data_IF_453107926651
#
_entry.id   IF_453107926651
#
_cell.length_a   1.000
_cell.length_b   1.000
_cell.length_c   1.000
_cell.angle_alpha   90.00
_cell.angle_beta   90.00
_cell.angle_gamma   90.00
#
_symmetry.space_group_name_H-M   'P 1'
#
loop_
_entity.id
_entity.type
_entity.pdbx_description
1 polymer ?
#
# COMPACT_ATOMS: atom_id res chain seq x y z
N UNK A 1 21.32 -16.83 7.23
CA UNK A 1 20.02 -17.60 7.47
C UNK A 1 19.16 -17.38 6.20
N UNK A 2 18.67 -18.15 5.36
CA UNK A 2 17.95 -18.19 4.51
C UNK A 2 16.29 -17.48 4.77
N UNK A 3 15.73 -16.52 4.18
CA UNK A 3 14.32 -16.04 4.60
C UNK A 3 13.14 -17.37 3.73
N UNK A 4 12.43 -17.74 4.69
CA UNK A 4 11.65 -18.58 3.90
C UNK A 4 9.95 -18.63 4.32
N UNK A 5 9.28 -17.75 3.28
CA UNK A 5 8.14 -17.20 3.24
C UNK A 5 6.99 -18.05 3.93
N UNK A 6 6.66 -17.87 5.25
CA UNK A 6 5.61 -18.73 5.30
C UNK A 6 3.77 -18.26 4.66
N UNK A 7 3.70 -16.78 5.23
CA UNK A 7 2.42 -16.68 4.28
C UNK A 7 2.81 -14.78 3.83
N UNK A 8 1.91 -14.38 3.40
CA UNK A 8 2.04 -13.09 2.60
C UNK A 8 0.66 -12.64 3.47
N UNK A 9 1.03 -11.25 3.92
CA UNK A 9 0.07 -10.52 4.53
C UNK A 9 -0.20 -8.98 3.76
N UNK A 10 -1.60 -8.96 3.19
CA UNK A 10 -2.37 -7.54 2.51
C UNK A 10 -2.68 -6.65 3.61
N UNK A 11 -2.65 -5.63 4.13
CA UNK A 11 -2.34 -4.61 4.72
C UNK A 11 -3.16 -3.72 4.10
N UNK A 12 -4.97 -3.18 4.58
CA UNK A 12 -5.25 -1.97 3.49
C UNK A 12 -5.09 -1.12 4.52
N UNK A 13 -5.28 0.24 3.93
CA UNK A 13 -5.23 1.82 4.71
C UNK A 13 -6.60 2.21 4.79
N UNK A 14 -7.30 1.65 5.18
CA UNK A 14 -8.75 2.10 5.00
C UNK A 14 -8.55 3.90 5.92
N UNK A 15 -9.10 4.76 4.66
CA UNK A 15 -9.72 6.51 5.10
C UNK A 15 -10.90 6.03 4.51
N UNK A 16 -11.70 7.56 4.97
CA UNK A 16 -13.34 8.38 4.44
C UNK A 16 -13.26 8.65 2.84
N UNK A 17 -14.21 8.60 2.07
CA UNK A 17 -13.89 9.55 0.85
C UNK A 17 -13.61 10.52 0.79
N UNK A 18 -14.11 11.26 2.13
CA UNK A 18 -13.99 12.89 2.44
C UNK A 18 -11.97 13.31 1.51
N UNK A 19 -11.41 12.29 2.14
CA UNK A 19 -9.91 12.32 2.42
C UNK A 19 -9.44 12.37 0.93
N UNK A 20 -10.11 11.11 0.16
CA UNK A 20 -9.60 10.92 -1.55
C UNK A 20 -8.85 12.19 -2.07
N UNK A 21 -9.40 13.32 -1.88
CA UNK A 21 -9.00 14.87 -2.53
C UNK A 21 -7.77 15.75 -1.39
N UNK A 22 -7.52 14.72 -0.18
CA UNK A 22 -6.52 15.67 0.86
C UNK A 22 -4.67 15.32 0.18
N UNK A 23 -4.56 16.58 0.00
CA UNK A 23 -3.23 16.61 -0.58
C UNK A 23 -2.09 15.55 0.24
N UNK A 24 -2.49 15.15 1.32
CA UNK A 24 -1.45 14.46 2.18
C UNK A 24 -1.72 12.82 1.60
N UNK A 25 -3.03 12.74 1.33
CA UNK A 25 -3.40 11.16 1.21
C UNK A 25 -2.63 11.22 -0.17
N UNK A 26 -3.05 12.19 -1.40
CA UNK A 26 -2.30 12.31 -2.76
C UNK A 26 -0.87 11.80 -2.76
N UNK A 27 -0.30 12.85 -1.71
CA UNK A 27 1.56 12.41 -1.07
C UNK A 27 1.58 11.02 -0.94
N UNK A 28 1.05 10.62 -0.06
CA UNK A 28 0.74 9.17 0.45
C UNK A 28 1.34 8.14 -0.74
N UNK A 29 0.34 8.41 -1.67
CA UNK A 29 0.43 7.40 -2.28
C UNK A 29 1.02 7.35 -3.49
N UNK A 30 1.48 8.53 -3.89
CA UNK A 30 2.19 9.00 -4.51
C UNK A 30 3.81 8.14 -4.30
N UNK A 31 4.08 8.17 -2.66
CA UNK A 31 5.10 7.82 -2.21
C UNK A 31 6.00 6.26 -2.24
N UNK A 32 4.37 5.61 -1.91
CA UNK A 32 4.10 4.32 -1.96
C UNK A 32 4.23 3.80 -3.58
N UNK A 33 3.52 4.46 -4.70
CA UNK A 33 3.33 4.39 -5.70
C UNK A 33 5.44 4.12 -6.60
N UNK A 34 6.16 5.23 -6.11
CA UNK A 34 7.20 5.48 -6.16
C UNK A 34 8.54 4.29 -6.39
N UNK A 35 9.33 4.35 -7.79
CA UNK A 35 10.34 3.15 -7.93
C UNK A 35 10.98 3.67 -6.29
N UNK A 36 11.51 3.96 -5.97
CA UNK A 36 12.70 4.62 -4.60
C UNK A 36 11.95 3.62 -3.58
N UNK A 37 10.82 4.01 -3.24
CA UNK A 37 9.85 3.29 -2.61
C UNK A 37 10.19 1.85 -2.58
N UNK A 38 9.41 1.41 -4.14
CA UNK A 38 9.59 0.47 -4.38
C UNK A 38 10.90 -1.04 -4.53
N UNK A 39 12.04 -0.03 -4.58
CA UNK A 39 13.43 -0.55 -4.62
C UNK A 39 13.55 -0.77 -3.05
N UNK A 40 13.29 -0.02 -2.62
CA UNK A 40 14.16 -0.15 -1.06
C UNK A 40 13.25 -1.13 -0.38
N UNK A 41 11.72 -1.53 -0.56
CA UNK A 41 10.92 -2.24 0.19
C UNK A 41 11.24 -3.35 -0.90
N UNK A 42 11.41 -4.35 -1.88
CA UNK A 42 11.98 -5.12 -2.26
C UNK A 42 13.20 -5.70 -2.19
N UNK A 43 14.27 -5.02 -1.16
CA UNK A 43 15.19 -5.57 -0.91
C UNK A 43 15.43 -5.52 0.28
N UNK A 44 14.14 -5.79 1.26
CA UNK A 44 13.82 -6.50 2.25
C UNK A 44 13.34 -7.96 1.99
N UNK A 45 14.18 -8.93 2.68
CA UNK A 45 14.00 -10.11 2.65
C UNK A 45 11.91 -10.30 3.33
N UNK A 46 11.29 -11.14 2.21
CA UNK A 46 9.88 -11.23 3.08
C UNK A 46 8.98 -10.13 2.52
N UNK A 47 9.38 -8.76 2.14
CA UNK A 47 8.40 -8.07 1.40
C UNK A 47 8.34 -7.98 0.09
N UNK A 48 7.11 -7.47 -0.17
CA UNK A 48 6.33 -7.47 -1.71
C UNK A 48 5.76 -5.69 -2.10
N UNK A 49 6.51 -5.03 -2.31
CA UNK A 49 5.71 -3.91 -2.94
C UNK A 49 4.86 -3.56 -4.47
N UNK A 50 4.66 -4.83 -5.04
CA UNK A 50 3.73 -4.86 -6.15
C UNK A 50 2.02 -4.11 -6.34
N UNK A 51 1.89 -4.31 -4.88
CA UNK A 51 0.17 -3.51 -4.93
C UNK A 51 0.47 -2.56 -3.81
N UNK A 52 1.51 -2.17 -3.38
CA UNK A 52 1.22 -0.85 -2.74
C UNK A 52 0.69 0.75 -3.22
N UNK A 53 0.19 0.84 -2.53
CA UNK A 53 -0.47 2.07 -3.15
C UNK A 53 -1.76 1.75 -4.49
N UNK A 54 -2.08 1.39 -4.49
CA UNK A 54 -3.56 0.90 -5.54
C UNK A 54 -4.68 0.95 -3.79
N UNK A 55 -5.42 1.75 -4.87
CA UNK A 55 -6.42 1.97 -4.12
C UNK A 55 -8.17 1.75 -5.13
N UNK A 56 -8.91 1.38 -4.05
CA UNK A 56 -10.00 0.26 -4.13
C UNK A 56 -11.30 1.55 -3.66
N UNK A 57 -12.07 1.21 -3.94
CA UNK A 57 -13.79 1.29 -3.38
C UNK A 57 -14.22 0.31 -2.44
N UNK A 58 -14.61 -0.30 -0.95
CA UNK A 58 -14.86 -1.37 -0.21
C UNK A 58 -16.59 -1.11 -0.72
N UNK A 59 -17.06 -1.73 -1.65
CA UNK A 59 -18.02 -1.91 -2.05
C UNK A 59 -19.18 -2.72 -0.73
N UNK A 60 -20.21 -1.74 -0.65
CA UNK A 60 -20.92 -2.31 0.60
C UNK A 60 -20.85 -0.97 1.86
N UNK A 61 -20.24 -0.14 1.76
CA UNK A 61 -19.86 1.20 2.78
C UNK A 61 -21.13 2.41 2.33
N UNK A 62 -22.69 1.64 2.21
CA UNK A 62 -23.76 2.89 1.89
C UNK A 62 -24.27 2.74 3.18
N UNK A 63 -23.92 4.44 3.39
CA UNK A 63 -24.93 4.77 4.38
C UNK A 63 -26.16 4.70 4.06
#
# INVERSE_FOLDING_TARGET
LDFLPCREEAYDYCVSEAFQEDSRFRALIEALRSASFRKAIDALPGYRSAESGETFELLGATT
#
